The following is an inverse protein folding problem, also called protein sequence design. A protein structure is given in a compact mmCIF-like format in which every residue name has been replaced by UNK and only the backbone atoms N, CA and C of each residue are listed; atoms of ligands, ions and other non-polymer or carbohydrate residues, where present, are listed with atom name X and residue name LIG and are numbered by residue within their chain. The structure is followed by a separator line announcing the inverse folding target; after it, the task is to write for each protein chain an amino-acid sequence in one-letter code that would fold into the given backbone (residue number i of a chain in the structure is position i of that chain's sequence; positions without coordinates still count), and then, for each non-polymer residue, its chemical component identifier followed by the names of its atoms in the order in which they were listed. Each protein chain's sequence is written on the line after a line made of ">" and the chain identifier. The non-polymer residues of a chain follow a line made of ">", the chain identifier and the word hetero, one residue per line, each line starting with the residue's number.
data_IF_674128241540
#
_entry.id   IF_674128241540
#
_cell.length_a   1.000
_cell.length_b   1.000
_cell.length_c   1.000
_cell.angle_alpha   90.00
_cell.angle_beta   90.00
_cell.angle_gamma   90.00
#
_symmetry.space_group_name_H-M   'P 1'
#
loop_
_entity.id
_entity.type
_entity.pdbx_description
1 polymer ?
#
# COMPACT_ATOMS: atom_id res chain seq x y z
N UNK A 1 -20.60 29.15 12.02
CA UNK A 1 -19.87 27.93 12.04
C UNK A 1 -20.68 27.12 11.74
N UNK A 2 -21.09 26.76 9.57
CA UNK A 2 -21.74 25.75 9.35
C UNK A 2 -20.98 24.39 8.70
N UNK A 3 -20.07 23.90 9.33
CA UNK A 3 -18.58 22.84 8.86
C UNK A 3 -19.31 21.84 9.42
N UNK A 4 -19.67 20.85 9.04
CA UNK A 4 -20.29 19.43 9.34
C UNK A 4 -18.91 18.69 10.11
N UNK A 5 -18.93 18.10 11.11
CA UNK A 5 -17.27 16.87 11.10
C UNK A 5 -17.20 16.16 10.15
N UNK A 6 -15.88 16.12 10.15
CA UNK A 6 -15.03 14.96 9.21
C UNK A 6 -15.69 13.48 9.26
N UNK A 7 -15.05 13.05 8.84
CA UNK A 7 -15.36 11.02 8.84
C UNK A 7 -14.25 11.03 9.85
N UNK A 8 -13.42 11.91 9.79
CA UNK A 8 -12.18 10.97 10.88
C UNK A 8 -12.57 11.85 12.57
N UNK A 9 -13.38 12.77 12.44
CA UNK A 9 -14.07 13.27 13.82
C UNK A 9 -14.99 12.11 13.98
N UNK A 10 -15.66 11.84 13.04
CA UNK A 10 -16.69 11.01 13.69
C UNK A 10 -16.32 9.59 13.79
N UNK A 11 -15.13 9.02 13.40
CA UNK A 11 -14.53 8.01 13.71
C UNK A 11 -13.68 8.08 15.01
N UNK A 12 -13.17 9.01 15.05
CA UNK A 12 -12.83 9.35 16.85
C UNK A 12 -13.90 8.86 18.08
N UNK A 13 -14.90 9.64 17.59
CA UNK A 13 -16.10 10.05 18.46
C UNK A 13 -16.70 8.57 18.68
N UNK A 14 -16.57 7.35 17.29
CA UNK A 14 -16.99 6.29 17.66
C UNK A 14 -15.88 5.38 18.57
N UNK A 15 -14.64 6.07 18.17
CA UNK A 15 -13.44 5.15 19.14
C UNK A 15 -13.42 5.37 20.67
N UNK A 16 -14.59 6.28 20.75
CA UNK A 16 -14.57 6.74 22.67
C UNK A 16 -13.44 7.84 22.80
N UNK A 17 -12.76 8.55 21.34
CA UNK A 17 -11.58 9.42 21.80
C UNK A 17 -12.32 11.07 21.76
N UNK A 18 -12.07 11.82 22.77
CA UNK A 18 -12.37 13.13 22.76
C UNK A 18 -12.49 14.01 21.72
N UNK A 19 -13.27 14.95 21.30
CA UNK A 19 -13.42 15.93 20.59
C UNK A 19 -13.23 17.23 21.35
N UNK A 20 -12.90 18.17 20.26
CA UNK A 20 -12.39 19.31 20.78
C UNK A 20 -13.72 19.94 21.01
N UNK A 21 -13.75 20.74 22.06
CA UNK A 21 -15.22 21.19 23.10
C UNK A 21 -16.05 21.99 21.85
N UNK A 22 -15.82 22.78 21.06
CA UNK A 22 -16.64 23.73 20.08
C UNK A 22 -17.19 22.61 19.32
N UNK A 23 -16.56 21.02 18.97
CA UNK A 23 -17.11 20.31 18.01
C UNK A 23 -18.06 19.24 18.67
N UNK A 24 -17.76 18.64 19.76
CA UNK A 24 -18.44 18.27 20.39
C UNK A 24 -19.67 18.45 20.88
N UNK A 25 -19.58 19.91 21.38
CA UNK A 25 -21.04 21.02 20.98
C UNK A 25 -21.73 21.04 19.72
N UNK A 26 -21.23 21.09 18.66
CA UNK A 26 -21.78 20.59 16.90
C UNK A 26 -22.41 19.06 16.54
N UNK A 27 -21.74 18.54 17.57
CA UNK A 27 -22.18 17.14 17.15
C UNK A 27 -23.26 16.90 17.87
N UNK A 28 -23.64 17.77 19.47
CA UNK A 28 -25.24 17.37 20.11
C UNK A 28 -25.78 18.31 19.34
N UNK A 29 -25.35 19.45 18.70
CA UNK A 29 -26.21 20.37 17.95
C UNK A 29 -26.87 19.89 16.55
N UNK A 30 -26.13 19.24 16.15
CA UNK A 30 -26.07 18.89 14.34
C UNK A 30 -26.99 17.44 14.25
N UNK A 31 -28.13 17.52 13.38
CA UNK A 31 -29.04 16.60 13.10
C UNK A 31 -28.14 15.31 11.75
N UNK A 32 -27.59 15.98 11.36
CA UNK A 32 -26.92 15.19 10.12
C UNK A 32 -25.47 14.21 10.74
N UNK A 33 -24.96 15.03 11.57
CA UNK A 33 -23.87 14.65 12.08
C UNK A 33 -24.16 13.23 12.91
N UNK A 34 -25.23 13.73 13.50
CA UNK A 34 -25.55 12.26 14.78
C UNK A 34 -25.89 11.50 13.77
N UNK A 35 -26.90 11.66 12.80
CA UNK A 35 -27.35 10.58 11.76
C UNK A 35 -26.38 9.76 10.90
N UNK A 36 -25.06 10.61 10.79
CA UNK A 36 -23.69 9.82 10.34
C UNK A 36 -23.36 9.13 11.33
N UNK A 37 -23.10 9.51 12.54
CA UNK A 37 -22.10 8.44 14.17
C UNK A 37 -23.28 7.47 13.70
N UNK A 38 -24.79 7.71 14.12
CA UNK A 38 -25.48 6.84 14.26
C UNK A 38 -25.37 5.15 12.95
N UNK A 39 -25.01 5.44 12.04
CA UNK A 39 -25.22 4.82 10.58
C UNK A 39 -23.83 4.19 10.84
N UNK A 40 -22.69 5.10 11.09
CA UNK A 40 -21.11 4.10 11.14
C UNK A 40 -21.40 2.90 12.54
N UNK A 41 -22.23 3.67 13.48
CA UNK A 41 -21.88 2.60 14.65
C UNK A 41 -22.71 1.61 14.29
N UNK A 42 -23.74 1.80 13.28
CA UNK A 42 -24.68 0.27 12.87
C UNK A 42 -24.39 -0.32 12.19
N UNK A 43 -23.18 -0.16 11.17
CA UNK A 43 -22.45 -1.00 10.20
C UNK A 43 -21.52 -1.55 10.89
N UNK A 44 -21.02 -0.91 11.49
CA UNK A 44 -20.07 -1.17 12.10
C UNK A 44 -20.32 -2.56 13.94
N UNK A 45 -21.13 -2.41 14.09
CA UNK A 45 -21.94 -3.11 15.12
C UNK A 45 -22.07 -4.65 14.36
N UNK A 46 -23.36 -4.54 13.47
CA UNK A 46 -23.61 -5.55 12.18
C UNK A 46 -22.16 -6.39 11.48
N UNK A 47 -21.33 -5.75 11.88
CA UNK A 47 -20.22 -5.97 10.94
C UNK A 47 -19.46 -7.03 12.13
N UNK A 48 -19.61 -6.64 13.08
CA UNK A 48 -18.88 -7.62 14.81
C UNK A 48 -19.89 -8.46 15.03
N UNK A 49 -21.22 -8.63 14.51
CA UNK A 49 -22.24 -9.38 15.10
C UNK A 49 -21.57 -10.36 14.16
N UNK A 50 -21.75 -10.19 12.70
CA UNK A 50 -21.82 -11.22 11.83
C UNK A 50 -20.16 -11.94 12.02
N UNK A 51 -19.22 -11.61 12.44
CA UNK A 51 -17.94 -12.28 12.74
C UNK A 51 -17.60 -12.93 13.31
N UNK A 52 -18.61 -12.52 14.96
CA UNK A 52 -18.79 -13.03 15.83
C UNK A 52 -19.92 -14.55 15.77
N UNK A 53 -21.02 -14.75 15.13
CA UNK A 53 -21.41 -15.48 14.38
C UNK A 53 -20.86 -16.33 13.39
N UNK A 54 -19.81 -15.84 12.59
CA UNK A 54 -19.15 -16.54 12.01
C UNK A 54 -17.58 -16.94 12.71
N UNK A 55 -17.65 -16.85 13.93
CA UNK A 55 -16.32 -17.38 14.66
C UNK A 55 -15.79 -18.33 14.87
N UNK A 56 -14.51 -19.47 14.25
CA UNK A 56 -14.74 -20.25 14.15
C UNK A 56 -14.41 -21.26 16.29
N UNK A 57 -14.84 -22.18 16.43
CA UNK A 57 -14.60 -22.93 17.77
C UNK A 57 -12.85 -22.64 17.86
N UNK A 58 -12.57 -21.46 18.62
CA UNK A 58 -11.16 -20.79 18.85
C UNK A 58 -10.72 -22.02 19.77
N UNK A 59 -11.16 -22.46 20.45
CA UNK A 59 -10.45 -23.81 21.78
C UNK A 59 -10.34 -25.35 20.85
N UNK A 60 -11.52 -25.90 19.87
CA UNK A 60 -11.46 -26.70 19.05
C UNK A 60 -9.70 -26.94 18.80
N UNK A 61 -9.46 -25.31 17.55
CA UNK A 61 -8.82 -25.18 16.81
C UNK A 61 -7.64 -24.66 17.37
N UNK A 62 -7.70 -24.39 18.67
CA UNK A 62 -6.23 -25.04 19.83
C UNK A 62 -5.75 -25.85 20.14
N UNK A 63 -6.78 -26.81 20.58
CA UNK A 63 -6.66 -28.04 20.98
C UNK A 63 -6.35 -28.91 19.49
N UNK A 64 -6.52 -28.67 18.53
CA UNK A 64 -5.91 -29.15 17.07
C UNK A 64 -3.99 -28.72 17.08
N UNK A 65 -3.95 -27.35 16.98
CA UNK A 65 -3.01 -26.69 16.86
C UNK A 65 -2.08 -27.60 18.08
N UNK A 66 -2.49 -27.41 19.36
CA UNK A 66 -1.80 -28.48 20.31
C UNK A 66 -1.47 -29.63 20.18
N UNK A 67 -1.86 -30.17 19.77
CA UNK A 67 -2.06 -31.54 19.21
C UNK A 67 -0.97 -31.78 18.16
N UNK A 68 -1.34 -30.74 17.42
CA UNK A 68 -0.42 -31.27 16.11
C UNK A 68 1.27 -30.35 16.37
N UNK A 69 1.57 -29.69 17.43
CA UNK A 69 2.70 -29.40 17.70
C UNK A 69 3.60 -30.09 18.49
N UNK A 70 2.17 -30.63 19.80
CA UNK A 70 3.21 -32.25 20.67
C UNK A 70 3.10 -33.58 20.29
N UNK A 71 2.19 -33.40 19.01
CA UNK A 71 2.18 -34.91 18.22
C UNK A 71 3.73 -35.19 18.11
N UNK A 72 4.31 -36.50 18.21
CA UNK A 72 5.83 -36.82 18.15
C UNK A 72 6.05 -37.19 16.87
N UNK A 73 6.68 -35.92 16.02
CA UNK A 73 7.76 -35.98 14.73
C UNK A 73 6.91 -37.04 14.37
N UNK A 74 5.97 -37.68 13.16
CA UNK A 74 5.74 -38.88 12.81
C UNK A 74 6.73 -38.56 11.60
N UNK A 75 7.38 -39.93 11.49
CA UNK A 75 8.25 -40.25 10.15
C UNK A 75 9.10 -39.07 9.88
N UNK A 76 10.13 -38.70 9.89
CA UNK A 76 11.08 -38.34 8.96
C UNK A 76 10.63 -38.39 7.35
N UNK A 77 9.94 -37.63 7.04
CA UNK A 77 9.22 -37.50 5.45
C UNK A 77 11.03 -38.26 4.65
N UNK A 78 10.59 -39.69 3.71
CA UNK A 78 12.02 -39.95 3.40
C UNK A 78 11.92 -38.78 2.43
N UNK A 79 13.00 -38.28 2.38
CA UNK A 79 13.41 -37.74 1.38
C UNK A 79 13.74 -38.36 -0.12
N UNK A 80 12.01 -38.03 -0.72
CA UNK A 80 11.81 -38.96 -1.76
C UNK A 80 12.93 -38.39 -2.62
N UNK A 81 14.01 -39.03 -3.44
CA UNK A 81 15.23 -38.48 -4.35
C UNK A 81 13.94 -38.56 -5.68
N UNK A 82 14.12 -36.62 -5.93
CA UNK A 82 13.76 -36.34 -7.36
C UNK A 82 14.60 -36.88 -8.05
N UNK A 83 14.14 -37.36 -9.28
CA UNK A 83 15.04 -37.42 -10.20
C UNK A 83 15.79 -36.52 -10.65
N UNK A 84 16.96 -36.92 -10.69
CA UNK A 84 17.83 -35.58 -10.86
C UNK A 84 18.10 -34.59 -12.34
N UNK A 85 17.10 -35.14 -13.27
CA UNK A 85 16.49 -35.25 -14.72
C UNK A 85 15.61 -34.86 -14.89
N UNK A 86 14.88 -34.34 -13.69
CA UNK A 86 13.81 -33.14 -14.15
C UNK A 86 14.54 -31.36 -14.63
N UNK A 87 15.51 -31.49 -13.32
CA UNK A 87 15.81 -30.00 -13.57
C UNK A 87 16.43 -29.83 -14.98
N UNK A 88 17.13 -31.13 -15.30
CA UNK A 88 17.30 -31.07 -17.04
C UNK A 88 16.18 -30.94 -17.75
N UNK A 89 15.33 -31.59 -17.81
CA UNK A 89 14.11 -31.31 -18.45
C UNK A 89 13.65 -29.97 -18.30
N UNK A 90 13.56 -29.59 -17.28
CA UNK A 90 13.23 -28.19 -17.65
C UNK A 90 13.49 -26.73 -17.75
N UNK A 91 14.89 -26.91 -17.67
CA UNK A 91 16.21 -26.59 -18.59
C UNK A 91 15.93 -26.83 -19.90
N UNK A 92 15.93 -27.58 -20.60
CA UNK A 92 15.81 -28.23 -21.87
C UNK A 92 13.96 -27.17 -22.48
N UNK A 93 13.22 -27.40 -22.08
CA UNK A 93 12.11 -26.71 -22.49
C UNK A 93 11.75 -25.29 -22.21
N UNK A 94 12.62 -24.42 -21.40
CA UNK A 94 12.86 -23.17 -21.05
C UNK A 94 13.56 -23.00 -22.34
N UNK A 95 14.64 -24.01 -22.76
CA UNK A 95 16.02 -23.33 -24.11
C UNK A 95 14.75 -23.30 -25.46
N UNK A 96 14.13 -24.51 -25.25
CA UNK A 96 12.84 -24.79 -26.41
C UNK A 96 12.42 -23.76 -26.71
N UNK A 97 11.79 -23.16 -25.73
CA UNK A 97 10.72 -22.02 -25.46
C UNK A 97 11.27 -20.59 -25.86
N UNK A 98 12.44 -19.99 -25.34
CA UNK A 98 13.34 -19.41 -25.73
C UNK A 98 13.60 -18.97 -27.13
N UNK A 99 13.73 -20.15 -27.43
CA UNK A 99 14.44 -20.35 -29.47
C UNK A 99 12.90 -20.24 -29.90
N UNK A 100 12.03 -20.85 -29.79
CA UNK A 100 10.52 -20.83 -30.20
C UNK A 100 9.98 -19.11 -30.28
N UNK A 101 10.16 -18.77 -29.11
CA UNK A 101 9.73 -17.38 -28.75
C UNK A 101 10.41 -16.42 -30.31
N UNK A 102 12.23 -16.83 -30.09
CA UNK A 102 12.78 -16.02 -30.41
C UNK A 102 12.76 -16.17 -32.57
N UNK A 103 12.33 -17.51 -32.63
CA UNK A 103 12.08 -17.62 -34.27
C UNK A 103 11.41 -16.99 -34.77
N UNK A 104 9.83 -17.26 -33.55
CA UNK A 104 8.37 -16.68 -34.02
C UNK A 104 8.52 -14.95 -34.20
N UNK A 105 9.63 -14.22 -33.20
CA UNK A 105 10.13 -12.73 -33.43
C UNK A 105 10.43 -12.53 -34.69
N UNK A 106 11.52 -13.34 -34.87
CA UNK A 106 12.19 -12.44 -36.07
C UNK A 106 11.80 -13.31 -37.35
N UNK A 107 10.64 -14.40 -37.44
CA UNK A 107 9.35 -14.37 -38.54
C UNK A 107 8.68 -13.22 -38.73
N UNK A 108 8.21 -12.37 -37.66
CA UNK A 108 7.44 -11.12 -37.53
C UNK A 108 8.12 -10.24 -37.71
N UNK A 109 9.17 -10.11 -37.89
CA UNK A 109 9.50 -8.65 -37.98
C UNK A 109 8.72 -7.36 -38.81
N UNK A 110 7.60 -6.94 -38.16
CA UNK A 110 6.92 -6.08 -38.54
C UNK A 110 7.63 -5.05 -39.22
N UNK A 111 7.62 -4.61 -40.54
CA UNK A 111 7.81 -3.16 -41.49
C UNK A 111 6.68 -2.20 -40.68
N UNK A 112 7.79 -1.77 -39.20
CA UNK A 112 6.96 -0.40 -38.81
C UNK A 112 8.03 0.31 -38.85
N UNK A 113 7.64 1.38 -40.29
CA UNK A 113 7.93 2.44 -40.35
C UNK A 113 8.07 3.54 -39.11
N UNK A 114 9.28 3.53 -38.41
CA UNK A 114 9.65 4.25 -37.38
C UNK A 114 9.46 5.55 -37.46
N UNK A 115 8.17 6.08 -37.44
CA UNK A 115 8.22 7.97 -36.92
C UNK A 115 8.79 7.80 -35.85
N UNK A 116 9.69 8.87 -36.40
CA UNK A 116 10.71 9.42 -35.54
C UNK A 116 9.93 10.22 -34.48
N UNK A 117 9.05 10.22 -33.70
CA UNK A 117 8.71 11.03 -32.76
C UNK A 117 9.93 11.73 -32.43
N UNK A 118 10.51 13.05 -32.46
CA UNK A 118 11.67 13.46 -31.78
C UNK A 118 11.57 13.52 -30.32
N UNK A 119 12.31 12.90 -29.61
CA UNK A 119 12.62 13.35 -27.75
C UNK A 119 12.16 14.76 -27.73
N UNK A 120 12.20 15.57 -27.88
CA UNK A 120 12.18 16.79 -27.89
C UNK A 120 10.67 17.52 -27.41
N UNK A 121 9.80 16.93 -28.41
CA UNK A 121 8.97 16.83 -28.08
C UNK A 121 8.30 16.05 -27.12
N UNK A 122 8.61 14.85 -26.90
CA UNK A 122 8.28 14.81 -25.57
C UNK A 122 9.05 14.91 -24.22
N UNK A 123 10.05 15.71 -24.48
CA UNK A 123 11.00 16.27 -23.16
C UNK A 123 10.05 17.77 -23.06
N UNK A 124 9.33 18.26 -23.90
CA UNK A 124 8.89 19.64 -24.16
C UNK A 124 7.64 19.33 -23.54
N UNK A 125 6.76 18.43 -23.71
CA UNK A 125 5.43 18.01 -23.00
C UNK A 125 5.53 18.07 -21.85
N UNK A 126 6.53 16.87 -21.27
CA UNK A 126 6.70 16.43 -19.75
C UNK A 126 6.76 17.87 -19.02
N UNK A 127 8.01 18.73 -19.97
CA UNK A 127 8.09 20.32 -18.65
C UNK A 127 7.10 20.74 -18.86
N UNK A 128 6.26 20.91 -19.84
CA UNK A 128 4.95 21.89 -19.76
C UNK A 128 4.19 21.31 -18.42
N UNK A 129 3.52 19.94 -18.67
CA UNK A 129 2.90 19.32 -17.51
C UNK A 129 3.27 18.95 -16.20
N UNK A 130 4.93 19.32 -15.97
CA UNK A 130 5.64 19.61 -14.62
C UNK A 130 5.45 21.13 -14.04
N UNK A 131 5.11 21.92 -15.29
CA UNK A 131 5.43 23.84 -14.53
C UNK A 131 3.70 23.91 -14.72
N UNK A 132 3.00 23.43 -15.09
CA UNK A 132 1.24 23.44 -14.72
C UNK A 132 0.39 22.77 -13.60
N UNK A 133 1.48 22.13 -12.86
CA UNK A 133 1.19 21.86 -11.92
C UNK A 133 1.81 21.68 -10.18
N UNK A 134 1.75 22.67 -9.52
CA UNK A 134 1.93 22.29 -8.12
C UNK A 134 1.56 21.47 -7.32
N UNK A 135 2.20 20.73 -7.01
CA UNK A 135 1.72 19.45 -6.66
C UNK A 135 1.05 19.75 -5.42
N UNK A 136 -0.51 18.86 -5.56
CA UNK A 136 -1.23 19.44 -4.33
C UNK A 136 -1.04 18.54 -3.00
N UNK A 137 -0.26 19.02 -2.12
CA UNK A 137 0.19 18.55 -1.12
C UNK A 137 1.90 18.52 -0.54
N UNK A 138 2.44 19.19 -1.36
CA UNK A 138 3.88 18.96 -1.82
C UNK A 138 4.44 20.77 -0.78
N UNK A 139 3.44 21.43 -0.91
CA UNK A 139 4.13 22.86 -0.68
C UNK A 139 4.02 23.19 0.99
N UNK A 140 3.80 22.28 1.61
CA UNK A 140 4.11 21.87 2.91
C UNK A 140 4.86 21.61 3.46
N UNK A 141 5.95 20.95 2.75
CA UNK A 141 7.39 20.79 2.86
C UNK A 141 8.28 21.58 2.59
N UNK A 142 8.21 22.51 2.01
CA UNK A 142 9.31 23.55 1.44
C UNK A 142 9.38 24.59 2.45
N UNK A 143 8.08 24.80 3.18
CA UNK A 143 8.06 25.37 4.07
C UNK A 143 8.84 24.84 5.87
N UNK A 144 9.04 23.43 5.87
CA UNK A 144 9.80 22.96 6.71
C UNK A 144 11.36 22.64 6.95
N UNK A 145 11.63 22.46 5.56
CA UNK A 145 13.16 21.95 5.16
C UNK A 145 13.93 23.63 5.21
N UNK A 146 14.78 23.70 6.11
CA UNK A 146 15.42 25.18 5.92
C UNK A 146 16.56 25.31 4.84
N UNK A 147 16.15 26.43 4.10
CA UNK A 147 17.18 26.48 2.89
C UNK A 147 18.18 26.14 2.66
N UNK A 148 18.61 25.94 1.54
CA UNK A 148 19.72 25.59 1.69
C UNK A 148 21.25 26.11 2.01
N UNK A 149 20.57 27.71 1.57
CA UNK A 149 21.70 28.99 2.28
C UNK A 149 21.85 28.69 3.68
N UNK A 150 21.00 28.35 4.53
CA UNK A 150 21.19 28.01 5.87
C UNK A 150 22.16 26.93 6.79
N UNK A 151 21.34 25.76 5.56
CA UNK A 151 22.40 24.45 5.66
C UNK A 151 23.74 24.15 5.57
N UNK A 152 24.54 25.95 4.62
CA UNK A 152 26.02 26.03 4.78
C UNK A 152 25.90 26.85 5.50
N UNK A 153 25.57 27.83 6.27
CA UNK A 153 26.59 28.04 7.30
C UNK A 153 26.42 27.33 8.63
N UNK A 154 25.60 26.84 9.07
CA UNK A 154 25.68 25.78 9.91
C UNK A 154 26.94 24.47 9.98
N UNK A 155 27.39 24.05 8.84
CA UNK A 155 28.15 23.27 8.50
C UNK A 155 29.42 24.10 8.53
N UNK A 156 29.68 25.52 8.44
CA UNK A 156 31.04 26.48 8.17
C UNK A 156 30.96 26.62 9.42
N UNK A 157 30.51 26.94 10.43
CA UNK A 157 30.50 27.08 12.11
C UNK A 157 31.20 25.95 13.00
N UNK A 158 30.64 24.53 12.63
CA UNK A 158 31.62 23.74 12.90
C UNK A 158 32.84 23.16 12.89
N UNK A 159 33.14 23.54 11.56
CA UNK A 159 34.91 23.29 11.38
C UNK A 159 35.81 24.61 11.57
N UNK A 160 35.36 25.44 12.70
CA UNK A 160 36.63 26.31 13.25
C UNK A 160 36.66 26.26 14.80
N UNK A 161 35.70 25.90 15.45
CA UNK A 161 35.50 24.93 16.64
C UNK A 161 37.21 24.14 17.44
N UNK A 162 37.58 23.41 16.12
CA UNK A 162 38.43 22.48 16.45
C UNK A 162 40.25 22.88 16.07
#
# INVERSE_FOLDING_TARGET
>A
MNRHLSDEELAMTMAGEELAPDRARHLEGCLSCRRELEELVRLIGARREDMEAGAPDWEAQRQRIVEQVTAPAAAVVPLRRRPVWRPLLAAAAAVVAVVGIWVQLARHRPTTTVQAVPVEQVLSEVDATLADESVPGFESLDSLLPRADELASMVHDSKTAS
#
